data_IF_899331064503
#
_entry.id   IF_899331064503
#
_cell.length_a   1.000
_cell.length_b   1.000
_cell.length_c   1.000
_cell.angle_alpha   90.00
_cell.angle_beta   90.00
_cell.angle_gamma   90.00
#
_symmetry.space_group_name_H-M   'P 1'
#
loop_
_entity.id
_entity.type
_entity.pdbx_description
1 polymer ?
#
# COMPACT_ATOMS: atom_id res chain seq x y z
N UNK A 1 34.83 -24.99 -31.71
CA UNK A 1 33.20 -25.24 -32.25
C UNK A 1 32.62 -25.43 -31.12
N UNK A 2 31.77 -24.21 -30.98
CA UNK A 2 31.27 -24.75 -29.65
C UNK A 2 29.69 -23.13 -29.74
N UNK A 3 28.65 -23.66 -30.31
CA UNK A 3 27.77 -22.79 -30.98
C UNK A 3 26.62 -22.11 -29.50
N UNK A 4 26.94 -21.02 -29.88
CA UNK A 4 26.37 -20.19 -28.65
C UNK A 4 25.02 -20.17 -29.42
N UNK A 5 24.26 -20.70 -28.48
CA UNK A 5 22.45 -20.95 -28.55
C UNK A 5 22.16 -19.41 -29.04
N UNK A 6 21.47 -18.95 -29.97
CA UNK A 6 21.22 -18.12 -29.98
C UNK A 6 19.41 -17.71 -29.71
N UNK A 7 19.60 -17.46 -28.51
CA UNK A 7 18.40 -16.95 -27.29
C UNK A 7 17.35 -15.81 -27.61
N UNK A 8 16.66 -16.25 -29.20
CA UNK A 8 16.13 -15.29 -29.83
C UNK A 8 14.59 -15.69 -29.47
N UNK A 9 14.36 -15.63 -28.38
CA UNK A 9 12.86 -15.90 -27.28
C UNK A 9 12.06 -14.57 -26.98
N UNK A 10 12.40 -13.05 -27.37
CA UNK A 10 11.62 -12.54 -27.35
C UNK A 10 11.11 -11.92 -28.74
N UNK A 11 9.73 -12.07 -28.86
CA UNK A 11 9.13 -11.40 -29.66
C UNK A 11 7.51 -12.35 -30.10
N UNK A 12 7.39 -13.28 -29.38
CA UNK A 12 5.88 -13.66 -30.01
C UNK A 12 4.71 -13.72 -28.91
N UNK A 13 5.30 -12.79 -28.07
CA UNK A 13 4.24 -12.98 -26.91
C UNK A 13 2.82 -12.22 -26.64
N UNK A 14 1.97 -12.34 -27.07
CA UNK A 14 0.79 -10.82 -26.96
C UNK A 14 0.62 -10.41 -25.88
N UNK A 15 0.43 -8.72 -25.85
CA UNK A 15 0.74 -8.12 -24.42
C UNK A 15 -0.27 -9.11 -23.34
N UNK A 16 -0.42 -8.77 -22.73
CA UNK A 16 -1.43 -9.67 -21.73
C UNK A 16 -3.07 -8.54 -21.74
N UNK A 17 -4.03 -9.40 -21.97
CA UNK A 17 -5.58 -8.44 -22.28
C UNK A 17 -6.34 -9.47 -22.42
N UNK A 18 -7.69 -8.78 -22.54
CA UNK A 18 -8.50 -8.85 -22.13
C UNK A 18 -10.14 -8.36 -22.59
N UNK A 19 -10.05 -8.15 -24.26
CA UNK A 19 -10.71 -7.32 -24.92
C UNK A 19 -12.42 -7.50 -25.18
N UNK A 20 -12.77 -8.97 -24.80
CA UNK A 20 -14.05 -8.96 -24.80
C UNK A 20 -14.51 -8.65 -23.12
N UNK A 21 -13.34 -8.61 -21.87
CA UNK A 21 -13.86 -8.07 -20.78
C UNK A 21 -13.97 -6.96 -20.70
N UNK A 22 -13.14 -6.35 -21.40
CA UNK A 22 -13.17 -4.55 -21.66
C UNK A 22 -15.04 -4.40 -22.28
N UNK A 23 -15.31 -4.86 -23.28
CA UNK A 23 -15.98 -5.05 -23.91
C UNK A 23 -17.35 -4.53 -22.92
N UNK A 24 -17.50 -6.02 -21.92
CA UNK A 24 -18.63 -6.51 -21.19
C UNK A 24 -18.39 -5.26 -20.06
N UNK A 25 -17.02 -4.60 -19.47
CA UNK A 25 -16.89 -3.36 -18.62
C UNK A 25 -17.99 -2.27 -18.98
N UNK A 26 -17.25 -1.72 -20.38
CA UNK A 26 -17.85 -0.62 -21.17
C UNK A 26 -19.46 -0.87 -21.07
N UNK A 27 -19.94 -2.34 -21.90
CA UNK A 27 -21.50 -2.52 -22.18
C UNK A 27 -22.50 -2.42 -21.08
N UNK A 28 -21.59 -3.03 -19.45
CA UNK A 28 -22.65 -2.36 -18.08
C UNK A 28 -22.73 -0.97 -17.81
N UNK A 29 -21.86 -0.58 -18.03
CA UNK A 29 -21.55 0.92 -17.85
C UNK A 29 -22.41 2.11 -18.49
N UNK A 30 -22.55 1.04 -19.73
CA UNK A 30 -23.64 2.21 -20.53
C UNK A 30 -25.43 1.60 -20.28
N UNK A 31 -25.69 0.40 -19.82
CA UNK A 31 -26.72 -0.19 -19.19
C UNK A 31 -27.20 0.54 -17.73
N UNK A 32 -26.29 0.63 -17.20
CA UNK A 32 -26.52 1.09 -15.14
C UNK A 32 -25.30 1.55 -14.97
N UNK A 33 -26.42 3.10 -14.96
CA UNK A 33 -25.21 3.99 -14.57
C UNK A 33 -24.61 3.62 -12.67
N UNK A 34 -25.04 3.01 -11.71
CA UNK A 34 -24.66 2.46 -10.53
C UNK A 34 -23.14 1.79 -11.12
N UNK A 35 -22.85 0.80 -11.98
CA UNK A 35 -22.31 -0.24 -12.59
C UNK A 35 -21.20 1.24 -12.78
N UNK A 36 -20.81 2.14 -13.26
CA UNK A 36 -20.23 3.71 -13.92
C UNK A 36 -19.00 3.91 -12.52
N UNK A 37 -20.20 4.43 -11.37
CA UNK A 37 -19.18 4.13 -9.97
C UNK A 37 -18.91 3.24 -9.59
N UNK A 38 -19.31 2.32 -9.61
CA UNK A 38 -17.70 0.55 -9.26
C UNK A 38 -16.66 0.73 -10.25
N UNK A 39 -17.27 0.77 -11.54
CA UNK A 39 -15.99 0.83 -12.21
C UNK A 39 -14.80 1.86 -11.63
N UNK A 40 -15.49 3.16 -12.00
CA UNK A 40 -14.06 4.26 -11.35
C UNK A 40 -13.38 3.84 -10.44
N UNK A 41 -14.02 3.22 -9.48
CA UNK A 41 -12.98 2.70 -8.21
C UNK A 41 -12.38 1.85 -8.04
N UNK A 42 -12.41 1.33 -9.28
CA UNK A 42 -10.99 0.34 -9.80
C UNK A 42 -10.66 0.29 -10.73
N UNK A 43 -11.08 1.22 -11.78
CA UNK A 43 -10.27 1.54 -12.95
C UNK A 43 -10.31 2.96 -13.20
N UNK A 44 -8.88 3.12 -14.26
CA UNK A 44 -8.67 4.27 -15.12
C UNK A 44 -8.60 3.55 -16.44
N UNK A 45 -8.62 5.03 -17.70
CA UNK A 45 -8.47 4.59 -18.52
C UNK A 45 -7.45 3.70 -19.46
N UNK A 46 -5.99 3.99 -18.51
CA UNK A 46 -4.75 3.41 -18.86
C UNK A 46 -4.67 1.91 -18.86
N UNK A 47 -5.86 1.06 -17.91
CA UNK A 47 -5.30 -0.16 -18.15
C UNK A 47 -6.52 -0.58 -19.14
N UNK A 48 -7.08 -0.12 -19.98
CA UNK A 48 -7.56 -0.27 -21.41
C UNK A 48 -6.75 -0.92 -22.18
N UNK A 49 -6.83 -1.85 -23.10
CA UNK A 49 -5.83 -2.83 -23.94
C UNK A 49 -6.30 -1.98 -25.39
N UNK A 50 -6.74 -1.80 -25.64
CA UNK A 50 -8.03 -1.32 -26.52
C UNK A 50 -8.37 0.43 -26.82
N UNK A 51 -7.51 0.80 -27.24
CA UNK A 51 -7.49 2.38 -27.53
C UNK A 51 -8.76 2.50 -27.50
N UNK A 52 -9.98 2.29 -29.03
CA UNK A 52 -11.34 2.89 -28.61
C UNK A 52 -11.80 2.53 -27.44
N UNK A 53 -11.47 1.63 -26.59
CA UNK A 53 -12.07 1.44 -24.80
C UNK A 53 -11.38 2.26 -24.70
N UNK A 54 -10.28 2.49 -24.47
CA UNK A 54 -9.88 3.53 -22.98
C UNK A 54 -10.76 5.10 -23.89
N UNK A 55 -10.78 5.97 -25.16
CA UNK A 55 -11.47 6.67 -25.29
C UNK A 55 -13.02 6.75 -24.57
N UNK A 56 -13.70 5.64 -25.05
CA UNK A 56 -14.87 5.08 -24.70
C UNK A 56 -15.13 5.72 -22.81
N UNK A 57 -14.11 4.72 -22.90
CA UNK A 57 -13.92 4.88 -20.94
C UNK A 57 -13.70 6.46 -20.35
N UNK A 58 -12.91 7.64 -20.60
CA UNK A 58 -12.60 8.49 -20.91
C UNK A 58 -14.42 9.12 -21.08
N UNK A 59 -14.66 9.11 -22.04
CA UNK A 59 -16.22 10.18 -22.10
C UNK A 59 -17.60 9.63 -21.39
N UNK A 60 -17.27 8.41 -21.12
CA UNK A 60 -18.36 7.96 -20.10
C UNK A 60 -18.33 8.49 -18.76
N UNK A 61 -16.62 8.53 -18.42
CA UNK A 61 -16.29 9.35 -17.47
C UNK A 61 -16.79 11.12 -16.97
N UNK A 62 -16.33 11.07 -18.08
CA UNK A 62 -16.65 12.90 -18.10
C UNK A 62 -18.17 13.49 -18.28
N UNK A 63 -19.46 12.17 -18.85
CA UNK A 63 -20.43 12.72 -19.12
C UNK A 63 -20.89 12.24 -17.19
N UNK A 64 -20.20 11.05 -16.73
CA UNK A 64 -20.41 11.10 -15.08
C UNK A 64 -20.19 11.74 -13.91
N UNK A 65 -19.39 12.34 -14.74
CA UNK A 65 -18.61 13.67 -13.43
C UNK A 65 -19.81 14.98 -14.01
N UNK A 66 -20.26 15.51 -14.93
CA UNK A 66 -21.20 16.65 -15.17
C UNK A 66 -22.75 16.04 -15.13
N UNK A 67 -22.66 14.61 -13.95
CA UNK A 67 -24.08 14.41 -13.83
C UNK A 67 -24.99 13.95 -14.86
N UNK A 68 -24.38 13.77 -16.11
CA UNK A 68 -25.33 13.42 -17.84
C UNK A 68 -25.47 11.66 -17.60
N UNK A 69 -26.53 11.49 -18.28
CA UNK A 69 -27.05 10.47 -18.21
C UNK A 69 -25.74 9.62 -19.42
N UNK A 70 -25.61 8.55 -19.08
CA UNK A 70 -24.52 7.62 -19.24
C UNK A 70 -25.10 6.85 -20.26
N UNK A 71 -25.34 6.88 -21.85
CA UNK A 71 -25.74 5.74 -22.38
C UNK A 71 -25.88 6.11 -24.32
N UNK A 72 -26.11 5.33 -25.10
CA UNK A 72 -25.80 5.04 -26.04
C UNK A 72 -25.33 6.80 -26.95
N UNK A 73 -26.36 6.85 -26.79
CA UNK A 73 -27.04 8.41 -27.59
C UNK A 73 -25.75 10.07 -27.22
N UNK A 74 -26.08 9.84 -26.11
CA UNK A 74 -25.23 10.74 -25.12
C UNK A 74 -23.48 10.64 -24.97
N UNK A 75 -23.49 9.44 -25.28
CA UNK A 75 -21.75 8.81 -25.62
C UNK A 75 -21.63 9.10 -26.77
N UNK A 76 -22.16 8.87 -28.07
CA UNK A 76 -22.04 9.01 -29.18
C UNK A 76 -21.73 10.57 -29.53
N UNK A 77 -22.35 11.67 -28.74
CA UNK A 77 -22.47 12.70 -28.70
C UNK A 77 -20.90 13.62 -28.03
N UNK A 78 -20.80 12.78 -27.39
CA UNK A 78 -19.82 13.79 -26.39
C UNK A 78 -18.00 12.75 -27.37
N UNK A 79 -18.73 11.92 -27.65
CA UNK A 79 -17.30 11.06 -28.79
C UNK A 79 -17.02 12.33 -30.04
N UNK A 80 -18.23 12.74 -30.50
CA UNK A 80 -18.68 13.26 -31.53
C UNK A 80 -17.90 14.64 -31.36
N UNK A 81 -18.36 15.27 -29.95
CA UNK A 81 -17.73 17.33 -29.26
C UNK A 81 -16.38 16.69 -29.57
N UNK A 82 -15.39 15.78 -28.87
CA UNK A 82 -14.21 15.20 -29.14
C UNK A 82 -13.31 15.02 -30.73
N UNK A 83 -14.13 14.54 -31.06
CA UNK A 83 -13.52 14.47 -32.69
C UNK A 83 -13.30 12.84 -32.83
N UNK A 84 -13.28 11.88 -31.69
CA UNK A 84 -13.15 10.62 -31.26
C UNK A 84 -14.18 10.03 -31.23
N UNK A 85 -15.20 9.44 -31.98
CA UNK A 85 -16.15 8.59 -31.96
C UNK A 85 -16.00 7.60 -33.61
N UNK A 86 -15.15 7.98 -34.59
CA UNK A 86 -14.64 7.22 -35.93
C UNK A 86 -13.65 6.30 -34.96
N UNK A 87 -12.58 6.52 -34.12
CA UNK A 87 -11.78 6.12 -33.36
C UNK A 87 -11.78 5.48 -32.44
N UNK A 88 -13.52 5.72 -31.79
CA UNK A 88 -14.10 5.06 -30.83
C UNK A 88 -14.67 3.37 -31.63
N UNK A 89 -14.73 3.44 -32.93
CA UNK A 89 -15.11 2.52 -33.52
C UNK A 89 -16.85 2.90 -34.07
N UNK A 90 -16.87 4.44 -33.89
CA UNK A 90 -18.51 4.42 -34.12
C UNK A 90 -19.52 4.32 -33.55
N UNK A 91 -21.32 4.12 -34.56
CA UNK A 91 -21.89 4.86 -33.44
C UNK A 91 -22.57 3.22 -33.49
N UNK A 92 -22.36 2.61 -34.39
CA UNK A 92 -22.45 0.75 -34.29
C UNK A 92 -22.02 0.32 -33.59
N UNK A 93 -20.67 0.65 -33.15
CA UNK A 93 -19.83 -0.20 -31.99
C UNK A 93 -20.47 -0.09 -30.86
N UNK A 94 -20.30 1.20 -29.86
CA UNK A 94 -21.40 1.40 -29.39
C UNK A 94 -22.78 0.62 -28.87
N UNK A 95 -23.46 0.57 -30.16
CA UNK A 95 -24.88 -0.20 -29.86
C UNK A 95 -24.31 -1.67 -29.78
N UNK A 96 -23.39 -1.90 -30.10
CA UNK A 96 -22.64 -3.95 -30.30
C UNK A 96 -22.20 -3.87 -28.65
N UNK A 97 -21.80 -3.17 -27.83
CA UNK A 97 -21.21 -2.89 -26.62
C UNK A 97 -22.15 -2.89 -25.56
N UNK A 98 -23.21 -2.49 -25.65
CA UNK A 98 -24.85 -2.05 -25.18
C UNK A 98 -25.83 -3.28 -25.16
N UNK A 99 -25.63 -3.99 -25.93
CA UNK A 99 -26.59 -5.53 -27.00
C UNK A 99 -25.56 -6.73 -26.22
N UNK A 100 -24.04 -6.86 -26.01
CA UNK A 100 -23.70 -7.76 -25.46
C UNK A 100 -23.24 -7.99 -24.24
N UNK A 101 -24.08 -7.15 -23.01
CA UNK A 101 -24.15 -7.02 -21.92
C UNK A 101 -25.57 -7.49 -21.72
N UNK A 102 -26.23 -8.35 -21.05
CA UNK A 102 -27.21 -8.82 -20.24
C UNK A 102 -27.36 -8.02 -18.83
N UNK A 103 -26.18 -7.84 -18.17
CA UNK A 103 -26.20 -7.75 -16.71
C UNK A 103 -25.37 -6.71 -16.49
N UNK A 104 -25.23 -5.79 -15.54
CA UNK A 104 -24.30 -5.04 -14.59
C UNK A 104 -23.58 -5.65 -13.53
N UNK A 105 -23.81 -6.77 -13.08
CA UNK A 105 -24.21 -7.67 -11.97
C UNK A 105 -22.74 -8.24 -11.06
N UNK A 106 -21.65 -8.51 -12.51
CA UNK A 106 -20.44 -8.97 -12.45
C UNK A 106 -19.07 -7.74 -12.66
N UNK A 107 -19.73 -6.49 -12.64
CA UNK A 107 -18.50 -5.32 -12.97
C UNK A 107 -17.87 -5.40 -12.02
N UNK A 108 -18.06 -5.71 -11.08
CA UNK A 108 -16.34 -5.24 -10.01
C UNK A 108 -15.52 -6.84 -10.19
N UNK A 109 -15.95 -7.73 -10.88
CA UNK A 109 -15.42 -9.23 -11.22
C UNK A 109 -14.98 -8.89 -12.44
N UNK A 110 -15.26 -8.16 -13.64
CA UNK A 110 -14.90 -7.76 -15.18
C UNK A 110 -13.27 -6.30 -14.71
N UNK A 111 -14.00 -5.85 -13.85
CA UNK A 111 -13.12 -4.65 -14.06
C UNK A 111 -11.84 -4.62 -12.82
N UNK A 112 -11.91 -6.13 -12.25
CA UNK A 112 -10.27 -6.55 -11.67
C UNK A 112 -9.92 -7.12 -12.80
N UNK A 113 -10.69 -8.19 -12.96
CA UNK A 113 -9.58 -8.69 -14.50
C UNK A 113 -8.94 -7.54 -15.67
N UNK A 114 -9.43 -6.51 -15.69
CA UNK A 114 -8.83 -5.26 -16.95
C UNK A 114 -8.12 -5.14 -16.14
N UNK A 115 -8.23 -4.37 -14.68
CA UNK A 115 -7.45 -3.76 -14.26
C UNK A 115 -6.07 -5.31 -13.74
N UNK A 116 -5.99 -6.32 -13.33
CA UNK A 116 -4.83 -7.46 -13.38
C UNK A 116 -3.82 -7.48 -14.88
N UNK A 117 -5.02 -7.36 -16.01
CA UNK A 117 -3.78 -7.30 -17.43
C UNK A 117 -3.56 -5.95 -17.22
N UNK A 118 -3.63 -4.68 -17.33
CA UNK A 118 -3.20 -3.60 -17.17
C UNK A 118 -1.81 -3.14 -16.27
N UNK A 119 -2.12 -3.95 -15.17
CA UNK A 119 -0.85 -3.98 -14.41
C UNK A 119 0.19 -4.67 -14.66
N UNK A 120 -0.46 -5.99 -15.51
CA UNK A 120 0.66 -6.78 -16.03
C UNK A 120 1.80 -5.79 -17.12
N UNK A 121 0.76 -5.30 -18.02
CA UNK A 121 1.46 -4.36 -19.19
C UNK A 121 2.07 -3.32 -18.37
N UNK A 122 1.73 -2.70 -17.53
CA UNK A 122 3.04 -2.03 -16.87
C UNK A 122 4.37 -2.10 -16.47
N UNK A 123 4.16 -3.65 -15.72
CA UNK A 123 4.93 -4.51 -15.66
C UNK A 123 6.03 -4.65 -16.18
N UNK A 124 5.50 -5.15 -17.70
CA UNK A 124 6.34 -4.97 -18.33
C UNK A 124 7.12 -4.29 -18.80
N UNK A 125 6.47 -3.29 -19.06
CA UNK A 125 7.09 -1.88 -20.15
C UNK A 125 8.03 -1.32 -18.65
N UNK A 126 7.28 -1.47 -17.39
CA UNK A 126 8.68 -0.73 -16.65
C UNK A 126 9.79 -1.74 -16.35
N UNK A 127 10.03 -3.19 -16.53
CA UNK A 127 11.07 -4.42 -16.83
C UNK A 127 11.41 -4.20 -17.80
N UNK A 128 11.26 -3.83 -19.26
CA UNK A 128 11.70 -2.89 -20.40
C UNK A 128 12.61 -1.73 -20.19
N UNK A 129 12.16 -0.96 -19.54
CA UNK A 129 12.74 0.29 -19.39
C UNK A 129 13.91 0.36 -18.54
N UNK A 130 13.51 -0.52 -17.11
CA UNK A 130 14.69 -0.89 -16.09
C UNK A 130 16.05 -1.66 -17.02
N UNK A 131 15.54 -2.50 -18.23
CA UNK A 131 16.46 -3.59 -18.51
C UNK A 131 17.72 -2.53 -19.15
N UNK A 132 16.79 -1.94 -20.43
CA UNK A 132 17.42 -0.78 -21.69
C UNK A 132 18.31 0.30 -20.62
N UNK A 133 18.29 1.05 -19.36
CA UNK A 133 18.83 1.56 -18.58
C UNK A 133 19.99 0.69 -18.06
N UNK A 134 19.70 -0.10 -17.82
CA UNK A 134 21.01 -1.18 -17.06
C UNK A 134 22.23 -1.53 -18.26
N UNK A 135 21.31 -1.51 -19.72
CA UNK A 135 22.43 -1.88 -20.50
C UNK A 135 22.98 -0.12 -21.36
N UNK A 136 22.29 0.58 -21.00
CA UNK A 136 22.96 1.89 -21.51
C UNK A 136 24.07 2.53 -20.59
N UNK A 137 24.44 2.14 -19.28
CA UNK A 137 25.04 1.72 -18.73
C UNK A 137 25.77 3.67 -18.51
N UNK A 138 25.07 4.42 -18.38
CA UNK A 138 25.43 5.62 -18.05
C UNK A 138 24.84 6.66 -16.64
N UNK A 139 23.89 5.65 -15.68
CA UNK A 139 23.95 5.74 -14.33
C UNK A 139 24.37 4.88 -13.10
N UNK A 140 24.76 5.69 -11.80
CA UNK A 140 25.26 4.66 -11.12
C UNK A 140 23.94 3.34 -11.06
N UNK A 141 24.77 2.45 -10.55
CA UNK A 141 23.94 0.96 -9.81
C UNK A 141 23.09 1.13 -9.03
N UNK A 142 23.22 2.23 -8.19
CA UNK A 142 22.94 2.54 -7.06
C UNK A 142 21.10 3.28 -7.02
N UNK A 143 21.48 4.25 -8.08
CA UNK A 143 20.23 5.36 -8.82
C UNK A 143 19.79 4.10 -9.58
N UNK A 144 19.73 3.43 -10.40
CA UNK A 144 19.29 2.29 -10.92
C UNK A 144 18.31 1.57 -10.18
N UNK A 145 18.79 1.21 -9.25
CA UNK A 145 17.85 0.54 -8.01
C UNK A 145 16.66 1.46 -7.34
N UNK A 146 17.28 2.42 -7.02
CA UNK A 146 16.40 3.20 -6.15
C UNK A 146 15.50 3.74 -7.19
N UNK A 147 15.12 4.39 -8.42
CA UNK A 147 14.72 4.33 -9.48
C UNK A 147 13.67 3.33 -9.48
N UNK A 148 14.26 2.29 -9.59
CA UNK A 148 13.41 1.29 -10.06
C UNK A 148 12.36 0.42 -9.18
N UNK A 149 12.82 0.69 -7.81
CA UNK A 149 12.13 0.38 -6.46
C UNK A 149 10.87 1.93 -6.68
N UNK A 150 11.39 2.69 -7.00
CA UNK A 150 9.84 3.58 -6.92
C UNK A 150 8.77 3.83 -8.00
N UNK A 151 9.37 2.99 -9.13
CA UNK A 151 8.81 2.65 -10.30
C UNK A 151 7.82 1.83 -10.10
N UNK A 152 8.31 1.18 -10.01
CA UNK A 152 7.61 -0.50 -8.97
C UNK A 152 6.46 -0.31 -7.68
N UNK A 153 7.04 0.64 -7.00
CA UNK A 153 6.40 1.05 -6.04
C UNK A 153 5.24 1.66 -6.39
N UNK A 154 4.97 3.03 -7.24
CA UNK A 154 4.10 3.71 -7.69
C UNK A 154 2.90 2.83 -8.89
N UNK A 155 3.11 1.69 -9.08
CA UNK A 155 2.27 0.84 -9.36
C UNK A 155 1.21 0.32 -8.52
N UNK A 156 1.74 0.18 -7.56
CA UNK A 156 0.85 -0.37 -6.09
C UNK A 156 0.19 0.49 -5.20
N UNK A 157 1.03 1.97 -5.44
CA UNK A 157 0.01 3.05 -5.37
C UNK A 157 -0.90 3.83 -6.01
N UNK A 158 -1.26 3.44 -7.43
CA UNK A 158 -2.71 3.67 -8.08
C UNK A 158 -3.83 3.15 -7.68
N UNK A 159 -3.19 2.16 -6.94
CA UNK A 159 -5.05 1.06 -6.16
C UNK A 159 -5.49 2.05 -5.11
N UNK A 160 -4.68 2.94 -4.82
CA UNK A 160 -5.50 4.21 -3.50
C UNK A 160 -5.14 5.45 -3.93
N UNK A 161 -5.31 6.47 -4.62
CA UNK A 161 -5.81 7.58 -5.39
C UNK A 161 -7.65 7.15 -4.45
N UNK A 162 -7.77 7.53 -3.30
CA UNK A 162 -8.58 8.09 -2.35
C UNK A 162 -9.21 9.58 -3.12
N UNK A 163 -10.02 10.01 -3.84
CA UNK A 163 -10.08 10.79 -3.84
C UNK A 163 -10.96 12.05 -3.09
N UNK A 164 -12.02 13.12 -3.35
CA UNK A 164 -12.47 13.91 -2.24
C UNK A 164 -13.67 12.63 -1.93
N UNK A 165 -13.84 12.39 -0.87
CA UNK A 165 -14.90 11.86 -0.08
C UNK A 165 -16.34 12.37 -0.14
N UNK A 166 -17.79 12.64 0.42
CA UNK A 166 -18.58 13.06 0.85
C UNK A 166 -18.51 12.89 2.23
N UNK A 167 -18.82 13.66 3.08
CA UNK A 167 -18.70 13.68 4.71
C UNK A 167 -19.85 12.63 5.03
N UNK A 168 -20.75 12.24 4.89
CA UNK A 168 -22.27 11.47 4.60
C UNK A 168 -21.47 9.87 4.81
N UNK A 169 -20.38 9.34 4.02
CA UNK A 169 -19.34 8.28 3.90
C UNK A 169 -18.75 7.90 4.96
N UNK A 170 -18.03 8.92 5.34
CA UNK A 170 -17.16 9.30 6.58
C UNK A 170 -17.42 9.10 7.65
N UNK A 171 -18.53 9.42 7.92
CA UNK A 171 -19.31 9.54 9.27
C UNK A 171 -20.24 8.47 9.07
N UNK A 172 -20.45 7.49 8.77
CA UNK A 172 -21.23 6.38 8.47
C UNK A 172 -19.69 5.31 8.82
N UNK A 173 -17.99 5.25 8.39
CA UNK A 173 -17.25 4.65 8.92
C UNK A 173 -16.61 4.78 10.47
N UNK A 174 -16.85 6.52 10.06
CA UNK A 174 -16.29 6.69 11.75
C UNK A 174 -17.52 5.87 13.17
N UNK A 175 -18.56 6.12 12.39
CA UNK A 175 -19.58 5.90 13.99
C UNK A 175 -19.16 4.37 14.26
N UNK A 176 -19.02 3.23 13.05
CA UNK A 176 -18.71 1.76 13.05
C UNK A 176 -17.76 1.85 13.90
N UNK A 177 -16.53 2.41 13.85
CA UNK A 177 -14.75 2.52 14.40
C UNK A 177 -15.42 3.03 15.82
N UNK A 178 -16.40 3.68 16.23
CA UNK A 178 -16.33 4.22 17.74
C UNK A 178 -17.50 3.54 18.42
N UNK A 179 -18.27 2.53 17.76
CA UNK A 179 -19.29 1.77 18.23
C UNK A 179 -18.37 0.27 18.59
N UNK A 180 -17.58 -0.33 17.51
CA UNK A 180 -16.09 -1.28 17.95
C UNK A 180 -15.29 -0.75 19.08
N UNK A 181 -15.17 0.35 19.35
CA UNK A 181 -14.45 0.99 20.16
C UNK A 181 -15.07 0.85 21.79
N UNK A 182 -16.11 1.04 21.75
CA UNK A 182 -17.41 0.98 22.70
C UNK A 182 -17.16 0.03 22.97
N UNK A 183 -17.45 -1.59 22.46
CA UNK A 183 -17.47 -2.57 22.60
C UNK A 183 -16.60 -3.53 23.08
N UNK A 184 -15.55 -2.97 22.99
CA UNK A 184 -13.68 -3.90 23.56
C UNK A 184 -14.24 -4.04 24.95
N UNK A 185 -13.47 -4.71 25.45
CA UNK A 185 -13.37 -4.85 26.81
C UNK A 185 -11.91 -4.95 27.50
N UNK A 186 -10.92 -4.06 26.35
CA UNK A 186 -9.44 -3.17 26.51
C UNK A 186 -10.03 -1.96 26.83
N UNK A 187 -9.25 -1.58 27.94
CA UNK A 187 -9.52 0.00 28.47
C UNK A 187 -9.25 0.76 27.57
N UNK A 188 -8.00 0.42 26.85
CA UNK A 188 -7.14 1.33 25.91
C UNK A 188 -7.99 0.90 24.27
N UNK A 189 -8.29 1.93 23.52
CA UNK A 189 -8.32 1.82 21.96
C UNK A 189 -7.12 1.66 20.91
N UNK A 190 -6.28 2.70 21.32
CA UNK A 190 -4.96 2.32 20.65
C UNK A 190 -3.95 1.06 21.45
N UNK A 191 -2.68 1.33 20.62
CA UNK A 191 -1.71 0.83 21.40
C UNK A 191 -1.25 0.73 22.39
N UNK A 192 -1.25 0.04 23.57
CA UNK A 192 -1.00 0.25 24.97
C UNK A 192 0.49 0.76 25.59
N UNK A 193 0.79 1.68 26.03
CA UNK A 193 1.77 2.75 26.60
C UNK A 193 2.37 1.43 27.03
N UNK A 194 1.53 0.86 27.99
CA UNK A 194 2.24 0.42 29.53
C UNK A 194 2.35 1.12 30.73
N UNK A 195 1.92 2.36 30.39
CA UNK A 195 1.83 3.39 31.53
C UNK A 195 0.23 3.94 31.76
N UNK A 196 -0.25 3.82 33.02
CA UNK A 196 -1.99 3.56 33.33
C UNK A 196 -2.16 5.24 32.76
N UNK A 197 -1.58 6.40 33.53
CA UNK A 197 -1.42 7.56 33.66
C UNK A 197 -0.91 8.23 31.85
N UNK A 198 -0.55 7.65 31.63
CA UNK A 198 -0.41 7.74 30.28
C UNK A 198 -1.46 7.60 28.93
N UNK A 199 -2.26 6.07 29.26
CA UNK A 199 -3.20 5.92 28.55
C UNK A 199 -4.33 6.41 28.53
N UNK A 200 -4.81 6.74 30.30
CA UNK A 200 -5.58 7.55 30.18
C UNK A 200 -5.50 8.94 29.53
N UNK A 201 -4.80 9.06 29.74
CA UNK A 201 -4.69 10.71 28.59
C UNK A 201 -4.51 10.59 26.82
N UNK A 202 -3.80 9.80 26.52
CA UNK A 202 -4.00 9.37 24.77
C UNK A 202 -4.64 8.53 24.35
N UNK A 203 -5.61 7.75 25.01
CA UNK A 203 -6.28 6.32 25.20
C UNK A 203 -5.20 5.24 24.12
N UNK A 204 -4.30 5.36 24.29
CA UNK A 204 -3.10 4.15 23.72
C UNK A 204 -2.78 5.55 22.05
N UNK A 205 -1.95 4.52 21.90
CA UNK A 205 -1.34 5.07 20.93
C UNK A 205 -2.16 4.95 19.52
N UNK A 206 -2.35 5.62 18.67
CA UNK A 206 -3.84 5.53 17.91
C UNK A 206 -3.16 5.50 16.91
N UNK A 207 -3.60 4.60 15.68
CA UNK A 207 -3.05 4.19 13.92
C UNK A 207 -3.60 5.39 13.25
N UNK A 208 -2.66 5.67 12.30
CA UNK A 208 -2.65 6.90 11.70
C UNK A 208 -1.79 8.16 12.41
N UNK A 209 -1.80 8.19 13.74
CA UNK A 209 -1.07 9.24 14.54
C UNK A 209 0.37 9.33 14.24
N UNK A 210 0.88 10.35 14.22
CA UNK A 210 2.83 11.11 14.53
C UNK A 210 2.60 11.84 15.56
N UNK A 211 3.50 10.47 16.47
CA UNK A 211 3.63 11.03 17.90
C UNK A 211 5.45 11.49 17.96
N UNK A 212 5.36 12.92 18.89
CA UNK A 212 6.54 13.28 18.71
C UNK A 212 7.38 13.15 20.33
N UNK A 213 8.31 12.31 20.44
CA UNK A 213 9.00 12.12 21.85
C UNK A 213 10.02 13.33 22.06
N UNK A 214 9.78 14.37 22.45
CA UNK A 214 11.21 15.83 22.53
C UNK A 214 11.07 15.64 23.94
N UNK A 215 12.71 15.66 24.20
CA UNK A 215 13.48 16.05 25.41
C UNK A 215 14.90 16.25 25.31
N UNK A 216 15.90 17.08 26.24
CA UNK A 216 16.92 17.39 26.08
C UNK A 216 17.73 16.29 26.38
N UNK A 217 18.82 16.42 25.53
CA UNK A 217 20.41 15.14 26.09
C UNK A 217 20.25 15.01 27.46
N UNK A 218 20.44 13.70 28.05
CA UNK A 218 20.66 12.86 29.08
C UNK A 218 19.26 12.79 30.18
N UNK A 219 17.96 13.59 29.30
CA UNK A 219 16.42 13.40 30.23
C UNK A 219 15.94 11.88 29.81
N UNK A 220 16.37 10.96 28.97
CA UNK A 220 15.85 9.71 28.95
C UNK A 220 15.36 9.53 28.04
N UNK A 221 15.29 10.11 26.85
CA UNK A 221 13.98 9.73 25.55
C UNK A 221 14.33 8.82 25.12
N UNK A 222 15.44 8.04 24.90
CA UNK A 222 15.76 6.29 24.16
C UNK A 222 15.38 5.74 24.84
N UNK A 223 15.35 6.11 26.43
CA UNK A 223 15.18 4.84 27.79
C UNK A 223 13.59 4.52 27.82
N UNK A 224 12.48 5.77 27.52
CA UNK A 224 11.40 6.08 27.55
C UNK A 224 10.73 5.23 26.29
N UNK A 225 11.36 5.63 25.07
CA UNK A 225 11.09 5.18 23.95
C UNK A 225 10.91 3.69 23.92
N UNK A 226 12.12 2.94 24.43
CA UNK A 226 12.62 1.55 24.86
C UNK A 226 11.56 0.91 25.14
N UNK A 227 11.38 1.22 26.66
CA UNK A 227 9.92 1.06 27.27
C UNK A 227 9.00 0.87 26.60
N UNK A 228 8.82 1.89 25.80
CA UNK A 228 7.10 2.12 25.36
C UNK A 228 7.01 0.40 24.25
N UNK A 229 8.27 0.91 23.52
CA UNK A 229 8.50 -0.24 22.18
C UNK A 229 8.45 -1.59 23.13
N UNK A 230 9.44 -1.89 24.19
CA UNK A 230 9.13 -3.50 25.19
C UNK A 230 7.94 -3.53 25.18
N UNK A 231 6.70 -2.58 25.96
CA UNK A 231 5.80 -3.19 26.70
C UNK A 231 4.65 -2.98 25.08
N UNK A 232 4.35 -2.48 24.55
CA UNK A 232 3.53 -2.79 23.24
C UNK A 232 4.43 -4.43 22.82
N UNK A 233 5.37 -4.68 22.62
CA UNK A 233 5.48 -5.87 22.00
C UNK A 233 5.71 -7.32 22.73
N UNK A 234 6.20 -7.35 24.23
CA UNK A 234 6.45 -7.95 24.89
C UNK A 234 5.46 -8.03 25.74
N UNK A 235 3.93 -7.29 26.00
CA UNK A 235 3.16 -7.38 27.18
C UNK A 235 1.73 -7.98 26.34
N UNK A 236 1.61 -7.04 25.27
CA UNK A 236 0.73 -6.91 23.91
C UNK A 236 1.05 -7.85 22.55
N UNK A 237 2.18 -8.15 22.00
CA UNK A 237 2.40 -8.71 21.20
C UNK A 237 2.91 -8.23 19.80
N UNK A 238 2.34 -6.86 19.62
CA UNK A 238 2.41 -6.00 18.68
C UNK A 238 3.86 -5.79 17.95
N UNK A 239 3.78 -6.01 17.04
CA UNK A 239 4.71 -6.18 16.01
C UNK A 239 5.89 -4.28 16.17
N UNK A 240 7.04 -4.11 16.53
CA UNK A 240 7.51 -2.97 16.71
C UNK A 240 8.91 -2.64 16.23
N UNK A 241 9.41 -2.19 14.87
CA UNK A 241 10.12 -1.37 14.56
C UNK A 241 11.09 -0.40 15.30
N UNK A 242 12.38 -0.69 15.41
CA UNK A 242 12.88 0.11 15.80
C UNK A 242 14.17 1.02 15.11
N UNK A 243 14.01 2.34 14.17
CA UNK A 243 15.17 3.02 14.18
C UNK A 243 16.26 3.50 14.87
N UNK A 244 17.29 3.03 14.92
CA UNK A 244 18.27 3.80 16.02
C UNK A 244 19.46 4.32 15.12
N UNK A 245 19.31 5.63 14.96
CA UNK A 245 20.26 6.26 14.40
C UNK A 245 21.50 7.06 15.02
N UNK A 246 21.61 6.71 16.58
CA UNK A 246 22.47 7.65 17.49
C UNK A 246 23.24 6.14 17.97
N UNK A 247 22.75 4.99 18.39
CA UNK A 247 22.98 3.57 19.39
C UNK A 247 23.29 2.74 17.70
N UNK A 248 24.42 2.02 18.55
CA UNK A 248 24.47 0.40 17.70
C UNK A 248 23.07 -0.30 17.93
N UNK A 249 22.33 -1.93 17.41
CA UNK A 249 22.04 -2.44 17.99
C UNK A 249 22.05 -3.45 18.91
N UNK A 250 23.43 -3.71 19.24
CA UNK A 250 24.43 -4.17 20.31
C UNK A 250 23.97 -3.47 21.44
N UNK A 251 23.60 -2.19 21.17
CA UNK A 251 23.42 -1.22 22.91
C UNK A 251 22.47 -0.93 23.26
N UNK A 252 21.64 -0.72 21.99
CA UNK A 252 19.29 -0.86 21.53
C UNK A 252 19.17 -2.00 22.70
N UNK A 253 19.52 -3.31 22.53
CA UNK A 253 19.29 -4.70 22.63
C UNK A 253 19.84 -4.86 24.82
N UNK A 254 21.10 -4.26 24.40
CA UNK A 254 21.24 -4.32 25.90
C UNK A 254 20.51 -3.39 27.01
N UNK A 255 20.02 -2.30 26.30
CA UNK A 255 18.98 -1.66 26.96
C UNK A 255 17.82 -2.14 27.32
N UNK A 256 17.26 -2.92 26.24
CA UNK A 256 15.92 -4.13 26.25
C UNK A 256 16.07 -4.94 27.72
N UNK A 257 17.07 -5.49 27.49
CA UNK A 257 17.54 -6.77 28.42
C UNK A 257 17.49 -5.87 29.77
N UNK A 258 18.13 -5.28 30.13
CA UNK A 258 17.94 -4.13 31.57
C UNK A 258 16.57 -4.36 31.63
N UNK A 259 15.62 -3.29 30.88
CA UNK A 259 14.36 -3.16 31.45
C UNK A 259 13.82 -4.69 31.58
N UNK A 260 13.76 -5.38 30.94
CA UNK A 260 13.21 -6.99 31.10
C UNK A 260 13.48 -7.29 32.10
N UNK A 261 14.83 -7.51 32.33
CA UNK A 261 15.88 -8.61 33.61
C UNK A 261 16.20 -7.64 34.70
N UNK A 262 15.74 -6.46 34.68
CA UNK A 262 15.93 -5.37 35.79
C UNK A 262 17.29 -5.60 36.41
N UNK A 263 18.58 -6.36 35.70
CA UNK A 263 19.80 -6.41 36.03
C UNK A 263 20.22 -5.01 35.12
N UNK A 264 21.03 -4.55 36.54
CA UNK A 264 21.95 -2.88 36.32
C UNK A 264 22.78 -2.78 35.02
N UNK A 265 22.56 -2.18 34.21
CA UNK A 265 23.60 -1.89 32.69
C UNK A 265 24.90 -1.67 32.61
N UNK A 266 25.52 -1.53 33.76
CA UNK A 266 26.85 -1.44 33.77
C UNK A 266 27.55 -2.20 34.35
N UNK A 267 26.93 -3.54 34.98
CA UNK A 267 26.91 -4.85 35.06
C UNK A 267 27.44 -5.38 33.64
N UNK A 268 25.98 -4.96 33.10
CA UNK A 268 25.88 -6.19 31.95
C UNK A 268 26.80 -5.53 30.65
N UNK A 269 27.74 -4.45 30.79
CA UNK A 269 28.20 -3.80 30.06
C UNK A 269 29.94 -4.19 30.38
N UNK A 270 30.19 -4.13 31.95
CA UNK A 270 31.45 -4.24 32.41
C UNK A 270 31.57 -6.07 32.50
N UNK A 271 30.40 -7.05 32.26
CA UNK A 271 30.92 -8.36 32.31
C UNK A 271 30.65 -8.77 34.02
N UNK A 272 30.55 -8.14 34.66
CA UNK A 272 30.91 -8.23 36.40
C UNK A 272 29.33 -8.78 36.92
N UNK A 273 29.02 -9.97 36.44
CA UNK A 273 27.41 -10.50 36.47
C UNK A 273 27.92 -11.34 38.02
N UNK A 274 26.73 -11.48 38.65
CA UNK A 274 26.63 -12.77 39.69
C UNK A 274 26.04 -13.23 39.34
N UNK A 275 26.14 -14.66 40.00
CA UNK A 275 24.83 -15.85 39.76
C UNK A 275 23.58 -15.65 39.19
N UNK A 276 23.19 -14.38 40.75
CA UNK A 276 22.03 -14.40 40.45
C UNK A 276 21.46 -13.33 39.52
N UNK A 277 22.31 -12.59 39.07
CA UNK A 277 21.79 -11.56 37.99
C UNK A 277 21.85 -12.27 36.41
N UNK A 278 22.63 -13.68 36.63
CA UNK A 278 22.86 -14.73 35.19
C UNK A 278 21.52 -15.26 35.69
N UNK A 279 20.75 -15.24 36.52
CA UNK A 279 19.26 -16.28 36.86
C UNK A 279 18.45 -15.38 36.28
N UNK A 280 18.32 -14.41 36.48
CA UNK A 280 17.26 -13.06 36.28
C UNK A 280 17.87 -13.21 34.27
N UNK A 281 18.59 -12.43 33.62
CA UNK A 281 18.92 -13.41 32.58
C UNK A 281 18.14 -14.24 31.69
N UNK A 282 18.62 -15.54 31.98
CA UNK A 282 18.42 -16.61 31.37
C UNK A 282 16.68 -17.02 31.86
N UNK A 283 15.94 -15.98 32.90
CA UNK A 283 14.27 -16.77 33.33
C UNK A 283 13.91 -15.57 32.15
N UNK A 284 14.10 -14.73 32.33
CA UNK A 284 13.60 -13.22 31.44
C UNK A 284 13.60 -12.80 29.53
N UNK A 285 15.11 -13.58 29.07
CA UNK A 285 15.51 -13.46 28.21
C UNK A 285 14.17 -13.80 27.39
N UNK A 286 14.11 -14.79 27.48
CA UNK A 286 12.92 -15.72 26.62
C UNK A 286 11.65 -14.90 26.16
N UNK A 287 10.92 -14.12 26.95
CA UNK A 287 10.08 -13.27 26.50
C UNK A 287 10.77 -12.47 26.06
N UNK A 288 11.72 -11.57 25.90
CA UNK A 288 12.00 -10.47 25.16
C UNK A 288 12.50 -11.35 23.54
N UNK A 289 12.93 -12.40 23.53
CA UNK A 289 13.42 -12.83 22.44
C UNK A 289 12.26 -13.75 21.67
N UNK A 290 11.22 -13.65 21.77
CA UNK A 290 9.55 -14.31 21.45
C UNK A 290 9.07 -13.47 21.09
N UNK A 291 9.72 -11.90 21.42
CA UNK A 291 9.02 -10.51 21.22
C UNK A 291 8.91 -9.94 19.77
N UNK A 292 7.91 -9.41 19.16
CA UNK A 292 8.08 -9.15 17.81
C UNK A 292 8.19 -8.12 17.73
N UNK A 293 10.08 -7.52 18.07
CA UNK A 293 10.74 -6.52 18.14
C UNK A 293 11.92 -6.76 16.76
N UNK A 294 12.06 -5.84 15.62
CA UNK A 294 12.83 -5.42 14.50
C UNK A 294 13.67 -4.06 15.21
N UNK A 295 14.87 -4.29 14.77
CA UNK A 295 15.45 -3.15 15.08
C UNK A 295 16.99 -3.08 13.90
N UNK A 296 16.87 -1.66 13.30
CA UNK A 296 18.05 -0.86 12.30
C UNK A 296 18.31 0.13 12.72
N UNK A 297 19.81 -0.26 13.35
CA UNK A 297 20.58 0.99 13.03
C UNK A 297 21.29 1.42 12.04
N UNK A 298 21.39 1.40 10.82
CA UNK A 298 21.62 2.31 9.33
C UNK A 298 21.60 3.27 9.52
N UNK A 299 23.12 3.91 9.55
CA UNK A 299 22.91 5.56 9.71
C UNK A 299 22.59 5.83 8.22
N UNK A 300 21.88 7.66 8.28
CA UNK A 300 21.33 8.15 6.95
C UNK A 300 20.39 7.59 6.40
N UNK A 301 19.32 6.57 7.01
CA UNK A 301 18.44 6.27 6.44
C UNK A 301 17.88 7.79 5.86
N UNK A 302 17.16 7.70 4.64
CA UNK A 302 16.26 8.26 3.97
C UNK A 302 14.82 7.55 3.74
N UNK A 303 14.11 7.88 4.39
CA UNK A 303 12.55 7.55 4.82
C UNK A 303 11.94 8.69 4.01
#
# INVERSE_FOLDING_TARGET
MTQIGNGNGRLDRMPPQAVEVEQAVLGAMLIDQRAVGRAIEILDETYFYSVPHSLIYQAIISLYERNEAVDQLTLAEELRKRGQLEEAGGVVYLATLASEVATAANIDHHAKIVLDKGLSRFLIETAAQISERAFEGRSDVHELIDWSEQKIFSLSERKLSQGFQPIEAVLHETFEQMERAHNRESAVSGVDSGFADLNDLTSGFQAGDFIILAARPSVGKTALALCLARNAAVDFGVGVAVFSLEMSNQQVVQRLLCVETRVDLHKLRSGRLRDEDWLHLTRNVGKLAQAPIYIDDTPGITV
#
